data_IF_501311383369
#
_entry.id   IF_501311383369
#
_cell.length_a   1.000
_cell.length_b   1.000
_cell.length_c   1.000
_cell.angle_alpha   90.00
_cell.angle_beta   90.00
_cell.angle_gamma   90.00
#
_symmetry.space_group_name_H-M   'P 1'
#
loop_
_entity.id
_entity.type
_entity.pdbx_description
1 polymer ?
#
# COMPACT_ATOMS: atom_id res chain seq x y z
N UNK A 1 -8.33 22.49 7.14
CA UNK A 1 -6.31 23.48 7.23
C UNK A 1 -6.11 21.73 7.56
N UNK A 2 -5.36 21.93 7.10
CA UNK A 2 -4.42 20.42 7.05
C UNK A 2 -3.74 20.11 8.51
N UNK A 3 -3.83 19.34 9.38
CA UNK A 3 -3.43 19.00 10.41
C UNK A 3 -2.12 18.51 10.22
N UNK A 4 -1.01 18.28 10.87
CA UNK A 4 0.33 18.24 11.05
C UNK A 4 0.86 16.91 10.43
N UNK A 5 2.21 16.92 9.47
CA UNK A 5 1.92 15.87 8.48
C UNK A 5 2.99 14.72 9.87
N UNK A 6 2.99 13.71 9.55
CA UNK A 6 3.53 12.82 10.15
C UNK A 6 4.05 11.74 9.36
N UNK A 7 5.09 10.45 9.58
CA UNK A 7 5.50 9.99 9.02
C UNK A 7 5.71 9.02 9.47
N UNK A 8 5.60 7.11 9.40
CA UNK A 8 6.20 6.49 10.31
C UNK A 8 6.36 5.12 8.63
N UNK A 9 7.39 4.04 9.81
CA UNK A 9 8.38 3.34 8.93
C UNK A 9 7.45 1.98 9.18
N UNK A 10 7.49 1.23 8.72
CA UNK A 10 7.09 -0.42 9.74
C UNK A 10 7.28 -1.46 8.42
N UNK A 11 7.53 -2.42 9.41
CA UNK A 11 8.29 -4.38 8.83
C UNK A 11 7.12 -5.01 9.40
N UNK A 12 6.85 -6.14 8.22
CA UNK A 12 6.32 -7.18 8.61
C UNK A 12 6.76 -7.86 8.44
N UNK A 13 6.55 -8.82 9.13
CA UNK A 13 7.45 -10.84 9.19
C UNK A 13 6.06 -11.60 9.33
N UNK A 14 6.82 -12.87 8.86
CA UNK A 14 5.89 -13.79 8.39
C UNK A 14 5.35 -14.60 7.13
N UNK A 15 4.72 -15.93 7.05
CA UNK A 15 4.35 -16.47 6.06
C UNK A 15 3.04 -15.68 5.33
N UNK A 16 3.09 -14.22 5.05
CA UNK A 16 1.98 -13.55 4.51
C UNK A 16 2.61 -12.68 3.10
N UNK A 17 3.56 -12.63 3.01
CA UNK A 17 4.30 -11.72 1.64
C UNK A 17 3.46 -12.62 0.12
N UNK A 18 3.28 -13.68 0.67
CA UNK A 18 2.50 -14.14 -0.77
C UNK A 18 1.00 -13.73 -0.81
N UNK A 19 0.12 -13.18 0.04
CA UNK A 19 -1.10 -12.68 0.21
C UNK A 19 -1.45 -11.42 -0.01
N UNK A 20 -0.67 -10.76 -0.83
CA UNK A 20 -0.31 -9.68 -1.41
C UNK A 20 -0.81 -8.49 -0.47
N UNK A 21 -0.01 -8.54 0.58
CA UNK A 21 0.25 -7.10 2.51
C UNK A 21 0.41 -5.86 1.25
N UNK A 22 1.45 -5.73 0.56
CA UNK A 22 1.69 -4.99 0.22
C UNK A 22 0.78 -3.90 -0.82
N UNK A 23 -0.12 -4.62 -1.74
CA UNK A 23 -1.52 -4.42 -2.15
C UNK A 23 -1.94 -3.32 -1.22
N UNK A 24 -2.51 -4.39 -0.05
CA UNK A 24 -3.30 -3.80 1.19
C UNK A 24 -2.91 -2.59 1.63
N UNK A 25 -1.53 -2.28 1.73
CA UNK A 25 -0.67 -1.20 2.33
C UNK A 25 -1.22 -0.08 1.63
N UNK A 26 -1.18 -0.01 0.18
CA UNK A 26 -1.56 0.82 -0.74
C UNK A 26 -2.59 1.07 -0.79
N UNK A 27 -3.55 -0.02 -0.67
CA UNK A 27 -5.05 0.60 -0.49
C UNK A 27 -5.65 1.44 0.52
N UNK A 28 -4.73 1.02 1.81
CA UNK A 28 -4.70 1.89 2.76
C UNK A 28 -4.55 3.15 2.67
N UNK A 29 -3.19 3.57 1.76
CA UNK A 29 -2.56 4.69 1.43
C UNK A 29 -3.58 5.29 0.14
N UNK A 30 -4.28 4.96 -0.65
CA UNK A 30 -5.52 5.23 -1.60
C UNK A 30 -6.85 5.87 -0.52
N UNK A 31 -7.31 5.07 0.43
CA UNK A 31 -8.24 5.51 1.27
C UNK A 31 -7.89 6.59 1.71
N UNK A 32 -6.66 6.96 2.49
CA UNK A 32 -6.13 7.75 3.38
C UNK A 32 -5.48 9.07 3.01
N UNK A 33 -5.58 9.06 1.39
CA UNK A 33 -4.57 9.71 1.13
C UNK A 33 -2.82 10.16 1.81
N UNK A 34 -2.48 8.90 1.19
CA UNK A 34 -0.67 9.10 2.25
C UNK A 34 -0.03 8.51 1.51
N UNK A 35 1.55 9.14 1.43
CA UNK A 35 2.40 9.26 0.67
C UNK A 35 3.49 8.10 0.84
N UNK A 36 4.32 7.50 -0.05
CA UNK A 36 5.02 6.55 0.66
C UNK A 36 5.37 5.27 -0.08
N UNK A 37 6.12 4.14 0.52
CA UNK A 37 6.56 3.27 -0.61
C UNK A 37 6.42 1.95 0.54
N UNK A 38 6.46 0.68 -0.40
CA UNK A 38 6.38 -0.67 0.42
C UNK A 38 7.37 -1.49 -0.42
N UNK A 39 8.30 -2.26 -0.39
CA UNK A 39 8.89 -3.29 -1.03
C UNK A 39 9.03 -4.73 0.07
N UNK A 40 9.89 -5.68 -0.85
CA UNK A 40 10.06 -7.02 -0.28
C UNK A 40 11.58 -6.62 -0.01
N UNK A 41 12.06 -7.35 1.11
CA UNK A 41 13.20 -7.34 1.62
C UNK A 41 13.62 -8.42 1.87
N UNK A 42 15.15 -8.97 2.02
CA UNK A 42 15.25 -10.59 2.08
C UNK A 42 14.71 -11.34 3.37
N UNK A 43 14.87 -12.38 3.58
CA UNK A 43 14.18 -12.92 4.46
C UNK A 43 12.77 -12.92 4.80
N UNK A 44 11.94 -12.99 3.93
CA UNK A 44 10.33 -12.79 3.95
C UNK A 44 9.72 -11.73 4.87
N UNK A 45 10.69 -10.09 4.53
CA UNK A 45 10.32 -9.16 5.31
C UNK A 45 9.57 -7.95 4.47
N UNK A 46 8.54 -7.71 4.64
CA UNK A 46 8.05 -6.48 4.07
C UNK A 46 8.31 -5.06 4.24
N UNK A 47 8.79 -4.37 3.98
CA UNK A 47 9.04 -3.04 4.79
C UNK A 47 8.00 -1.32 3.87
N UNK A 48 7.46 -0.64 4.56
CA UNK A 48 6.61 0.43 4.30
C UNK A 48 6.94 1.35 4.94
N UNK A 49 6.57 2.72 3.74
CA UNK A 49 7.19 3.96 4.77
C UNK A 49 5.34 4.62 4.62
N UNK A 50 4.78 5.20 5.26
CA UNK A 50 3.81 6.07 4.88
C UNK A 50 4.05 7.18 5.75
N UNK A 51 3.16 8.65 4.73
CA UNK A 51 3.10 9.72 5.32
C UNK A 51 1.85 10.26 4.76
N UNK A 52 2.15 11.27 5.85
CA UNK A 52 0.47 12.61 5.33
C UNK A 52 0.29 12.92 6.67
N UNK A 53 -0.85 13.77 6.80
CA UNK A 53 -1.95 13.88 7.70
C UNK A 53 -2.15 12.98 9.33
N UNK A 54 -1.75 14.04 9.95
CA UNK A 54 -1.20 12.81 11.43
C UNK A 54 -2.69 11.78 12.10
N UNK A 55 -3.47 12.56 11.11
CA UNK A 55 -5.08 11.44 12.17
C UNK A 55 -4.86 10.71 10.83
N UNK A 56 -4.92 10.74 9.70
CA UNK A 56 -5.21 10.10 8.71
C UNK A 56 -4.33 8.75 8.34
N UNK A 57 -3.03 9.50 8.91
CA UNK A 57 -1.89 8.73 8.83
C UNK A 57 -2.17 7.67 10.27
N UNK A 58 -2.92 7.76 11.56
CA UNK A 58 -3.09 6.96 12.42
C UNK A 58 -4.07 5.91 12.27
N UNK A 59 -5.19 6.49 11.69
CA UNK A 59 -6.56 5.62 11.20
C UNK A 59 -5.72 5.01 10.30
N UNK A 60 -5.08 4.86 9.81
CA UNK A 60 -4.25 3.69 8.04
C UNK A 60 -3.63 2.84 8.93
N UNK A 61 -2.55 3.60 9.91
CA UNK A 61 -1.86 2.14 10.81
C UNK A 61 -2.81 1.33 11.50
N UNK A 62 -4.13 1.94 12.09
CA UNK A 62 -4.97 1.00 12.84
C UNK A 62 -5.08 0.07 12.18
N UNK A 63 -6.10 0.20 10.88
CA UNK A 63 -6.19 -0.68 9.91
C UNK A 63 -5.58 -1.66 9.56
N UNK A 64 -4.35 -1.54 9.39
CA UNK A 64 -3.20 -2.27 9.14
C UNK A 64 -2.76 -3.11 10.39
N UNK A 65 -2.91 -2.64 11.42
CA UNK A 65 -2.83 -3.53 12.60
C UNK A 65 -3.87 -4.30 13.07
N UNK A 66 -5.07 -4.44 12.64
CA UNK A 66 -6.25 -5.06 12.92
C UNK A 66 -6.63 -6.16 11.92
N UNK A 67 -6.05 -5.68 10.58
CA UNK A 67 -5.65 -6.69 9.57
C UNK A 67 -4.33 -7.79 9.73
N UNK A 68 -3.63 -7.24 10.71
CA UNK A 68 -2.54 -8.35 10.72
C UNK A 68 -2.86 -9.15 12.31
N UNK A 69 -3.45 -8.62 12.44
CA UNK A 69 -4.24 -9.44 14.06
C UNK A 69 -4.89 -10.64 13.88
N UNK A 70 -5.21 -10.74 12.66
CA UNK A 70 -6.01 -12.21 12.65
C UNK A 70 -5.38 -13.30 11.93
N UNK A 71 -3.76 -13.04 11.64
CA UNK A 71 -3.01 -14.11 11.21
C UNK A 71 -1.54 -13.70 12.55
N UNK A 72 -2.08 -15.36 13.33
CA UNK A 72 -1.25 -15.33 14.28
C UNK A 72 0.89 -15.38 13.69
N UNK A 73 0.84 -15.68 12.47
CA UNK A 73 1.94 -15.97 12.40
C UNK A 73 2.68 -14.73 11.46
N UNK A 74 2.00 -13.07 11.68
CA UNK A 74 2.77 -12.50 11.25
C UNK A 74 2.77 -11.26 12.52
N UNK A 75 3.93 -10.62 12.65
CA UNK A 75 4.70 -9.63 13.09
C UNK A 75 4.70 -7.92 12.76
N UNK A 76 4.33 -7.22 13.09
CA UNK A 76 4.42 -5.83 12.40
C UNK A 76 4.60 -5.04 13.57
N UNK A 77 6.05 -4.53 12.99
CA UNK A 77 6.37 -3.55 13.57
C UNK A 77 6.55 -1.79 12.92
N UNK A 78 6.12 -0.84 13.54
CA UNK A 78 5.92 0.47 13.34
C UNK A 78 6.73 1.21 14.39
N UNK A 79 7.90 2.20 13.46
CA UNK A 79 8.37 3.34 14.46
C UNK A 79 8.16 4.82 13.58
N UNK A 80 8.45 5.88 14.17
CA UNK A 80 7.85 7.09 13.57
C UNK A 80 9.01 7.52 12.68
N UNK A 81 9.04 8.00 11.60
CA UNK A 81 9.88 7.62 10.96
C UNK A 81 9.89 9.83 10.33
N UNK A 82 11.28 10.34 9.98
CA UNK A 82 10.81 11.72 9.27
C UNK A 82 10.07 12.39 8.22
N UNK A 83 9.58 13.10 8.32
CA UNK A 83 8.30 13.59 6.79
C UNK A 83 9.62 13.56 5.81
N UNK A 84 9.52 13.51 4.71
CA UNK A 84 9.83 13.90 3.58
C UNK A 84 9.12 14.59 2.35
N UNK A 85 9.55 16.15 2.47
CA UNK A 85 8.63 16.86 1.64
C UNK A 85 8.36 16.74 0.41
N UNK A 86 8.84 15.94 -0.12
CA UNK A 86 9.42 15.56 -2.00
C UNK A 86 8.63 14.76 -2.52
N UNK A 87 7.99 13.59 -1.28
CA UNK A 87 7.02 12.39 -1.61
C UNK A 87 5.78 12.91 -1.67
N UNK A 88 5.25 12.49 -2.86
CA UNK A 88 3.76 12.79 -3.26
C UNK A 88 2.54 11.89 -4.08
N UNK A 89 3.36 10.53 -3.34
CA UNK A 89 2.90 9.24 -3.87
C UNK A 89 3.40 7.87 -3.43
N UNK A 90 2.88 7.34 -3.31
CA UNK A 90 2.87 5.94 -2.86
C UNK A 90 3.33 4.51 -3.74
N UNK A 91 4.25 4.15 -3.59
CA UNK A 91 4.59 3.36 -4.71
C UNK A 91 4.80 1.73 -3.86
N UNK A 92 4.61 0.76 -5.10
CA UNK A 92 4.78 -0.71 -4.81
C UNK A 92 5.97 -0.75 -6.00
N UNK A 93 7.36 -1.26 -5.17
CA UNK A 93 8.38 -1.54 -6.11
C UNK A 93 8.32 -3.42 -5.82
N UNK A 94 8.22 -3.24 -7.36
CA UNK A 94 8.25 -4.61 -8.17
C UNK A 94 7.47 -5.69 -7.55
N UNK A 95 6.15 -5.33 -7.72
CA UNK A 95 4.98 -5.90 -7.56
C UNK A 95 5.08 -7.17 -8.39
N UNK A 96 4.16 -8.39 -8.11
CA UNK A 96 4.02 -9.93 -8.73
C UNK A 96 2.86 -9.95 -7.98
N UNK A 97 1.99 -11.35 -9.00
CA UNK A 97 0.68 -11.77 -8.46
C UNK A 97 0.99 -13.27 -8.55
N UNK A 98 1.54 -13.58 -7.56
CA UNK A 98 1.16 -14.99 -8.20
C UNK A 98 -0.32 -16.24 -8.18
N UNK A 99 -1.25 -15.28 -7.46
CA UNK A 99 -2.85 -15.29 -7.90
C UNK A 99 -2.99 -15.87 -9.19
N UNK A 100 -2.44 -13.95 -9.94
CA UNK A 100 -3.01 -13.68 -11.38
C UNK A 100 -1.92 -14.64 -12.15
N UNK A 101 -0.64 -15.32 -11.46
CA UNK A 101 0.48 -15.71 -12.08
C UNK A 101 0.94 -14.55 -13.39
N UNK A 102 1.06 -13.52 -12.60
CA UNK A 102 1.88 -12.24 -12.79
C UNK A 102 3.09 -12.13 -12.23
N UNK A 103 4.40 -12.72 -13.31
CA UNK A 103 6.03 -13.06 -13.33
C UNK A 103 6.88 -12.01 -12.97
N UNK A 104 5.95 -10.92 -14.16
CA UNK A 104 6.64 -9.81 -14.29
C UNK A 104 6.81 -8.79 -13.24
N UNK A 105 8.09 -7.95 -12.64
CA UNK A 105 7.57 -7.26 -12.03
C UNK A 105 7.37 -6.19 -12.17
N UNK A 106 6.52 -5.11 -11.86
CA UNK A 106 5.67 -3.92 -11.64
C UNK A 106 6.08 -2.76 -11.18
N UNK A 107 6.37 -1.92 -11.05
CA UNK A 107 5.96 -0.67 -10.07
C UNK A 107 4.74 0.17 -10.60
N UNK A 108 3.78 0.13 -9.55
CA UNK A 108 2.96 0.64 -9.11
C UNK A 108 2.73 1.69 -7.94
N UNK A 109 2.03 2.91 -9.03
CA UNK A 109 2.53 4.21 -8.28
C UNK A 109 0.56 4.73 -7.96
N UNK A 110 0.73 5.48 -6.71
CA UNK A 110 -0.29 5.78 -6.68
C UNK A 110 0.04 7.23 -6.54
N UNK A 111 -0.59 8.36 -7.36
CA UNK A 111 -0.46 9.63 -7.03
C UNK A 111 -1.79 10.70 -6.10
N UNK A 112 -0.73 11.35 -4.67
CA UNK A 112 -1.87 11.56 -3.89
C UNK A 112 -2.80 12.53 -4.72
N UNK A 113 -4.49 12.48 -4.20
CA UNK A 113 -5.31 13.43 -4.91
C UNK A 113 -4.50 15.14 -4.01
N UNK A 114 -5.39 15.80 -4.16
CA UNK A 114 -5.30 16.99 -4.33
C UNK A 114 -6.27 17.36 -3.01
N UNK A 115 -7.30 16.81 -2.50
CA UNK A 115 -8.44 16.62 -1.58
C UNK A 115 -7.55 15.93 -0.33
N UNK A 116 -7.48 16.06 1.16
CA UNK A 116 -7.12 15.46 2.12
C UNK A 116 -8.54 14.83 2.68
N UNK A 117 -9.05 14.41 2.07
CA UNK A 117 -9.99 13.25 2.32
C UNK A 117 -9.76 12.31 2.48
N UNK A 118 -10.62 11.15 3.44
CA UNK A 118 -10.91 9.59 3.18
C UNK A 118 -11.85 9.46 2.18
N UNK A 119 -11.27 8.55 1.19
CA UNK A 119 -12.58 8.32 0.39
C UNK A 119 -13.08 6.73 0.70
N UNK A 120 -14.19 6.18 0.01
CA UNK A 120 -15.20 5.39 0.54
C UNK A 120 -14.36 4.32 -0.09
N UNK A 121 -14.52 2.80 0.63
CA UNK A 121 -14.11 1.41 -0.30
C UNK A 121 -14.34 1.32 -1.50
N UNK A 122 -15.29 1.34 -1.83
CA UNK A 122 -15.82 1.34 -3.25
C UNK A 122 -14.99 2.35 -4.33
N UNK A 123 -14.41 3.19 -4.09
CA UNK A 123 -13.67 4.07 -4.25
C UNK A 123 -12.35 4.00 -4.13
N UNK A 124 -11.65 3.16 -3.55
CA UNK A 124 -10.28 2.41 -3.59
C UNK A 124 -10.68 1.04 -4.60
N UNK A 125 -11.11 0.44 -4.46
CA UNK A 125 -11.11 -0.73 -5.06
C UNK A 125 -11.11 0.13 -7.03
N UNK A 126 -12.23 1.35 -7.19
CA UNK A 126 -11.80 1.48 -8.32
C UNK A 126 -10.25 2.32 -8.59
N UNK A 127 -10.13 2.67 -7.75
CA UNK A 127 -8.38 3.46 -7.66
C UNK A 127 -7.68 2.20 -7.96
N UNK A 128 -7.91 1.68 -7.27
CA UNK A 128 -6.57 0.15 -6.91
C UNK A 128 -6.49 -0.34 -8.58
N UNK A 129 -7.58 -0.67 -8.90
CA UNK A 129 -7.83 -1.07 -10.70
C UNK A 129 -7.39 -0.21 -11.44
N UNK A 130 -7.80 1.09 -11.40
CA UNK A 130 -7.30 1.76 -12.61
C UNK A 130 -5.66 1.62 -12.57
N UNK A 131 -5.19 1.55 -11.39
CA UNK A 131 -3.41 1.61 -11.14
C UNK A 131 -2.83 0.16 -12.18
N UNK A 132 -3.28 -0.66 -11.55
CA UNK A 132 -3.35 -2.41 -12.50
C UNK A 132 -3.54 -1.71 -13.86
N UNK A 133 -4.64 -1.64 -14.51
CA UNK A 133 -5.55 -1.24 -15.74
C UNK A 133 -4.28 -0.48 -16.48
N UNK A 134 -3.56 0.97 -16.05
CA UNK A 134 -2.81 1.77 -16.40
C UNK A 134 -1.49 1.44 -16.35
N UNK A 135 -1.31 0.13 -16.13
CA UNK A 135 0.54 -0.15 -15.27
C UNK A 135 0.40 -1.55 -16.27
N UNK A 136 -0.30 -2.48 -16.33
CA UNK A 136 -0.06 -3.87 -16.44
C UNK A 136 -0.43 -3.47 -18.18
N UNK A 137 1.12 -4.40 -18.89
CA UNK A 137 0.77 -4.45 -20.40
C UNK A 137 0.69 -6.03 -21.18
N UNK A 138 0.42 -6.09 -22.38
CA UNK A 138 0.34 -7.45 -23.08
C UNK A 138 -0.77 -8.27 -22.21
N UNK A 139 -0.11 -9.46 -22.04
CA UNK A 139 -1.35 -10.70 -21.45
C UNK A 139 -1.37 -10.19 -19.97
N UNK A 140 -0.52 -9.81 -19.50
CA UNK A 140 -0.66 -9.95 -18.28
C UNK A 140 -1.66 -8.65 -17.73
N UNK A 141 -2.49 -7.93 -18.48
CA UNK A 141 -3.26 -7.05 -18.62
C UNK A 141 -4.37 -7.79 -18.17
N UNK A 142 -4.04 -8.62 -19.45
CA UNK A 142 -5.42 -9.69 -19.76
C UNK A 142 -5.90 -9.99 -18.42
N UNK A 143 -5.22 -11.00 -17.64
CA UNK A 143 -5.04 -11.58 -16.60
C UNK A 143 -6.00 -11.12 -15.45
N UNK A 144 -6.48 -9.64 -15.16
CA UNK A 144 -7.07 -8.94 -14.28
C UNK A 144 -8.91 -9.73 -14.66
N UNK A 145 -9.08 -9.89 -13.14
CA UNK A 145 -10.85 -10.40 -13.39
C UNK A 145 -11.40 -9.61 -13.12
N UNK A 146 -13.03 -9.77 -12.75
CA UNK A 146 -13.88 -8.35 -12.52
C UNK A 146 -13.53 -8.11 -11.46
N UNK A 147 -12.91 -8.76 -10.29
CA UNK A 147 -13.25 -8.35 -8.88
C UNK A 147 -11.87 -7.59 -8.77
N UNK A 148 -11.11 -7.72 -9.63
CA UNK A 148 -9.66 -6.93 -9.17
C UNK A 148 -9.74 -5.52 -9.16
#
# INVERSE_FOLDING_TARGET
MSGKKDAISGTVTGNDQHVGFRAMIMKQAIEYNLAGFTKNLPNDVVSFVLQGDAKRLNDAVSAIQEGTKKSSDIKLSTAKDRVDPSLNAFTIFAWTSTTRNITTPYTLVFHLRSDDEKIEPANVKTAWRGILQSTLKGDDLKKLGPDD
#
